data_IF_454618646845
#
_entry.id   IF_454618646845
#
_cell.length_a   1.000
_cell.length_b   1.000
_cell.length_c   1.000
_cell.angle_alpha   90.00
_cell.angle_beta   90.00
_cell.angle_gamma   90.00
#
_symmetry.space_group_name_H-M   'P 1'
#
loop_
_entity.id
_entity.type
_entity.pdbx_description
1 polymer ?
#
# COMPACT_ATOMS: atom_id res chain seq x y z
N UNK A 1 -4.50 24.28 13.46
CA UNK A 1 -3.14 25.03 12.16
C UNK A 1 -2.42 23.51 11.55
N UNK A 2 -2.81 23.63 9.63
CA UNK A 2 -1.92 22.63 8.89
C UNK A 2 -0.71 23.26 8.95
N UNK A 3 0.61 22.29 9.74
CA UNK A 3 1.45 22.67 9.53
C UNK A 3 1.97 22.61 7.86
N UNK A 4 3.02 23.94 8.10
CA UNK A 4 3.38 23.61 6.57
C UNK A 4 5.30 22.71 6.60
N UNK A 5 5.12 22.11 5.70
CA UNK A 5 6.68 21.59 5.78
C UNK A 5 7.10 22.10 4.55
N UNK A 6 8.68 22.86 4.14
CA UNK A 6 9.47 22.93 3.49
C UNK A 6 9.44 21.90 2.40
N UNK A 7 9.72 22.07 0.70
CA UNK A 7 10.09 20.71 0.15
C UNK A 7 10.88 20.16 0.41
N UNK A 8 12.59 20.42 1.32
CA UNK A 8 13.41 19.86 1.59
C UNK A 8 13.23 18.69 2.34
N UNK A 9 12.10 19.01 3.41
CA UNK A 9 12.15 18.30 4.73
C UNK A 9 10.40 17.54 4.45
N UNK A 10 10.08 17.54 2.92
CA UNK A 10 9.00 16.61 2.68
C UNK A 10 8.83 14.91 2.81
N UNK A 11 8.48 14.28 3.19
CA UNK A 11 8.75 12.85 3.02
C UNK A 11 8.37 12.43 1.17
N UNK A 12 9.47 11.91 0.50
CA UNK A 12 9.59 11.85 -0.84
C UNK A 12 8.83 9.99 -1.20
N UNK A 13 7.57 10.69 -1.60
CA UNK A 13 7.07 9.50 -1.63
C UNK A 13 6.81 8.85 -3.34
N UNK A 14 6.72 7.72 -3.37
CA UNK A 14 6.00 7.04 -4.77
C UNK A 14 4.79 6.57 -4.63
N UNK A 15 3.75 5.79 -5.64
CA UNK A 15 2.65 5.42 -6.07
C UNK A 15 2.54 4.30 -6.71
N UNK A 16 2.04 3.07 -5.94
CA UNK A 16 2.25 1.89 -6.92
C UNK A 16 0.68 1.01 -6.90
N UNK A 17 0.33 0.98 -8.49
CA UNK A 17 -0.50 0.63 -8.28
C UNK A 17 -0.93 -0.63 -8.87
N UNK A 18 -1.76 -1.01 -8.00
CA UNK A 18 -2.16 -2.77 -8.12
C UNK A 18 -3.19 -3.47 -8.46
N UNK A 19 -3.47 -4.75 -9.09
CA UNK A 19 -4.75 -5.17 -9.44
C UNK A 19 -4.81 -6.97 -8.76
N UNK A 20 -5.57 -6.65 -8.29
CA UNK A 20 -6.24 -7.75 -7.42
C UNK A 20 -7.48 -8.71 -8.46
N UNK A 21 -6.37 -10.12 -8.63
CA UNK A 21 -7.25 -10.53 -9.91
C UNK A 21 -7.70 -11.97 -8.32
N UNK A 22 -8.91 -12.18 -8.24
CA UNK A 22 -9.78 -13.33 -7.69
C UNK A 22 -10.33 -13.97 -8.81
N UNK A 23 -10.38 -15.51 -8.44
CA UNK A 23 -10.97 -16.53 -9.51
C UNK A 23 -12.50 -16.56 -8.74
N UNK A 24 -12.91 -15.56 -8.22
CA UNK A 24 -14.77 -15.51 -7.87
C UNK A 24 -14.86 -14.46 -6.95
N UNK A 25 -15.44 -13.68 -7.46
CA UNK A 25 -16.37 -12.49 -7.53
C UNK A 25 -15.27 -11.19 -7.08
N UNK A 26 -15.86 -9.91 -6.65
CA UNK A 26 -15.35 -9.10 -6.40
C UNK A 26 -14.69 -9.29 -4.83
N UNK A 27 -13.47 -8.64 -4.50
CA UNK A 27 -13.03 -8.65 -3.06
C UNK A 27 -13.40 -7.10 -2.77
N UNK A 28 -14.11 -6.87 -1.77
CA UNK A 28 -14.14 -5.68 -0.94
C UNK A 28 -12.88 -5.17 -0.30
N UNK A 29 -13.04 -3.69 -0.14
CA UNK A 29 -11.70 -2.87 -0.38
C UNK A 29 -10.94 -3.48 1.21
N UNK A 30 -12.10 -3.47 2.20
CA UNK A 30 -11.50 -3.75 3.63
C UNK A 30 -10.53 -5.25 3.71
N UNK A 31 -10.80 -6.40 2.79
CA UNK A 31 -10.05 -6.86 2.88
C UNK A 31 -8.86 -7.21 2.34
N UNK A 32 -8.72 -6.31 0.91
CA UNK A 32 -7.44 -6.20 0.35
C UNK A 32 -6.51 -5.26 1.41
N UNK A 33 -7.27 -4.16 1.64
CA UNK A 33 -6.81 -3.14 2.69
C UNK A 33 -5.27 -3.92 4.00
N UNK A 34 -6.29 -4.65 4.72
CA UNK A 34 -6.35 -6.18 5.83
C UNK A 34 -4.95 -6.83 5.28
N UNK A 35 -5.28 -7.40 4.25
CA UNK A 35 -4.39 -8.38 3.41
C UNK A 35 -3.15 -8.10 2.63
N UNK A 36 -3.16 -6.72 2.39
CA UNK A 36 -2.01 -5.67 2.07
C UNK A 36 -1.07 -5.30 3.56
N UNK A 37 -1.76 -4.97 4.17
CA UNK A 37 -1.14 -4.74 5.50
C UNK A 37 -0.64 -5.31 6.48
N UNK A 38 -1.12 -6.73 6.54
CA UNK A 38 -1.25 -8.10 6.98
C UNK A 38 0.48 -8.59 6.48
N UNK A 39 0.28 -8.72 5.21
CA UNK A 39 1.49 -9.17 4.55
C UNK A 39 2.89 -8.11 4.84
N UNK A 40 2.48 -6.41 4.55
CA UNK A 40 3.23 -5.80 4.92
C UNK A 40 4.35 -5.85 6.21
N UNK A 41 3.55 -6.00 7.08
CA UNK A 41 4.15 -6.11 8.57
C UNK A 41 4.56 -7.27 8.51
N UNK A 42 4.21 -8.40 7.97
CA UNK A 42 4.71 -9.82 8.36
C UNK A 42 6.19 -9.88 7.87
N UNK A 43 6.22 -8.99 6.58
CA UNK A 43 7.36 -9.16 5.92
C UNK A 43 8.45 -8.40 6.26
N UNK A 44 8.30 -6.97 6.67
CA UNK A 44 9.25 -6.42 6.75
C UNK A 44 9.10 -5.33 8.66
N UNK A 45 8.34 -6.24 9.21
CA UNK A 45 7.62 -5.56 10.69
C UNK A 45 7.56 -4.33 10.92
N UNK A 46 7.12 -4.20 11.94
CA UNK A 46 6.39 -2.87 12.54
C UNK A 46 7.40 -1.62 11.89
N UNK A 47 8.75 -2.01 12.41
CA UNK A 47 10.02 -0.64 12.23
C UNK A 47 9.59 -0.53 10.63
N UNK A 48 10.28 -1.66 9.92
CA UNK A 48 9.79 -1.42 8.37
C UNK A 48 8.54 -0.71 7.90
N UNK A 49 7.33 -1.17 8.02
CA UNK A 49 6.27 -0.96 7.88
C UNK A 49 6.39 1.04 8.03
N UNK A 50 6.54 1.12 9.51
CA UNK A 50 6.78 2.97 9.38
C UNK A 50 7.80 3.47 8.49
N UNK A 51 8.66 3.33 8.44
CA UNK A 51 9.98 3.13 7.32
C UNK A 51 9.43 3.52 5.63
N UNK A 52 8.19 2.73 5.82
CA UNK A 52 7.71 2.67 4.02
C UNK A 52 6.51 3.34 4.07
N UNK A 53 6.26 4.08 5.30
CA UNK A 53 5.40 4.87 5.22
C UNK A 53 3.80 4.95 4.27
N UNK A 54 3.74 3.57 4.56
CA UNK A 54 2.29 2.76 3.53
C UNK A 54 0.98 3.31 3.61
N UNK A 55 0.52 3.57 2.95
CA UNK A 55 -0.85 4.21 2.96
C UNK A 55 -1.55 4.01 1.24
N UNK A 56 -3.41 3.20 1.66
CA UNK A 56 -3.77 2.25 0.47
C UNK A 56 -4.99 3.86 0.28
N UNK A 57 -4.65 4.52 -0.59
CA UNK A 57 -5.60 5.79 -0.76
C UNK A 57 -7.50 4.60 -1.24
N UNK A 58 -8.19 5.15 -0.23
CA UNK A 58 -9.30 4.35 -0.09
C UNK A 58 -10.04 4.87 -1.72
N UNK A 59 -10.18 6.37 -1.89
CA UNK A 59 -10.54 7.50 -3.04
C UNK A 59 -10.23 6.72 -4.28
N UNK A 60 -9.15 6.13 -4.13
CA UNK A 60 -8.30 5.55 -5.30
C UNK A 60 -9.12 4.23 -6.21
N UNK A 61 -10.06 3.33 -5.24
CA UNK A 61 -10.17 2.03 -5.15
C UNK A 61 -11.21 2.10 -6.24
N UNK A 62 -11.06 1.47 -7.13
CA UNK A 62 -12.18 0.73 -8.30
C UNK A 62 -12.35 -0.47 -8.41
N UNK A 63 -13.68 -0.66 -7.25
CA UNK A 63 -14.12 -1.90 -7.43
C UNK A 63 -14.34 -2.69 -8.33
N UNK A 64 -14.50 -2.20 -9.54
CA UNK A 64 -14.71 -2.89 -11.07
C UNK A 64 -13.90 -3.71 -11.12
N UNK A 65 -12.92 -2.19 -11.89
CA UNK A 65 -11.11 -3.10 -11.86
C UNK A 65 -10.76 -3.82 -10.68
N UNK A 66 -11.28 -3.95 -9.85
CA UNK A 66 -10.19 -4.77 -8.39
C UNK A 66 -9.04 -4.22 -8.42
N UNK A 67 -8.86 -2.49 -8.69
CA UNK A 67 -7.25 -1.91 -9.07
C UNK A 67 -7.12 -0.57 -7.90
N UNK A 68 -6.16 -1.19 -6.92
CA UNK A 68 -5.79 -0.11 -6.31
C UNK A 68 -4.76 0.74 -6.34
N UNK A 69 -4.08 2.24 -5.28
CA UNK A 69 -2.87 2.70 -4.86
C UNK A 69 -2.55 2.71 -3.73
N UNK A 70 -0.95 2.06 -3.61
CA UNK A 70 -0.35 2.08 -2.29
C UNK A 70 0.76 3.03 -2.83
N UNK A 71 0.30 4.16 -1.69
CA UNK A 71 1.70 5.09 -1.62
C UNK A 71 2.38 4.52 -0.59
N UNK A 72 4.15 5.17 -0.74
CA UNK A 72 5.20 4.21 -0.42
C UNK A 72 5.94 5.62 -0.06
N UNK A 73 7.31 5.22 0.58
CA UNK A 73 8.30 5.90 0.63
C UNK A 73 9.13 5.40 -0.58
N UNK A 74 10.09 6.24 -1.21
CA UNK A 74 11.16 6.11 -2.75
C UNK A 74 12.30 4.63 -2.11
N UNK A 75 12.52 5.21 -1.17
CA UNK A 75 13.30 3.53 -1.16
C UNK A 75 12.54 2.23 -0.50
N UNK A 76 11.18 1.81 -0.01
CA UNK A 76 10.72 0.86 0.12
C UNK A 76 10.09 0.14 -0.85
N UNK A 77 10.36 1.06 -2.22
CA UNK A 77 9.58 0.58 -2.84
C UNK A 77 9.10 -0.73 -3.67
N UNK A 78 10.53 -1.65 -3.51
CA UNK A 78 10.48 -3.08 -4.08
C UNK A 78 10.30 -4.08 -2.99
N UNK A 79 10.17 -3.21 -1.33
CA UNK A 79 9.71 -4.05 -0.13
C UNK A 79 8.12 -4.44 -0.23
N UNK A 80 7.50 -3.08 -0.84
CA UNK A 80 5.66 -3.09 -0.85
C UNK A 80 5.86 -4.19 -1.87
N UNK A 81 6.42 -4.12 -3.22
CA UNK A 81 5.86 -5.16 -4.38
C UNK A 81 6.15 -6.36 -3.50
N UNK A 82 7.31 -6.88 -3.51
CA UNK A 82 7.58 -8.00 -2.20
C UNK A 82 6.16 -8.54 -1.34
N UNK A 83 6.17 -7.96 -0.39
CA UNK A 83 4.95 -8.06 0.27
C UNK A 83 3.72 -8.24 -0.22
N UNK A 84 3.31 -7.03 -1.45
CA UNK A 84 2.43 -7.83 -2.38
C UNK A 84 2.33 -9.54 -3.32
N UNK A 85 3.58 -9.56 -3.37
CA UNK A 85 3.40 -10.76 -3.79
C UNK A 85 3.60 -12.03 -3.62
N UNK A 86 3.62 -11.64 -1.65
CA UNK A 86 3.56 -12.89 -0.94
C UNK A 86 2.07 -12.83 -0.03
N UNK A 87 1.22 -12.40 -0.93
CA UNK A 87 0.06 -12.40 -0.11
C UNK A 87 -0.69 -13.94 -0.58
N UNK A 88 -0.91 -14.99 -0.19
CA UNK A 88 -1.85 -15.55 -0.30
C UNK A 88 -3.07 -16.04 0.70
N UNK A 89 -4.19 -16.33 0.08
CA UNK A 89 -5.47 -16.54 0.98
C UNK A 89 -6.42 -17.19 0.78
#
# INVERSE_FOLDING_TARGET
MKLKKPPSMRNKKRYVIFRVHADEGTVPFDNVKDAVMNSILNWVGERGAAQAHVWIIKNLWDAKKQTGYIQCSHKTVDEVKTALSLIYQ
#
